data_IF_504865208367
#
_entry.id   IF_504865208367
#
_cell.length_a   1.000
_cell.length_b   1.000
_cell.length_c   1.000
_cell.angle_alpha   90.00
_cell.angle_beta   90.00
_cell.angle_gamma   90.00
#
_symmetry.space_group_name_H-M   'P 1'
#
loop_
_entity.id
_entity.type
_entity.pdbx_description
1 polymer ?
#
# COMPACT_ATOMS: atom_id res chain seq x y z
N UNK A 1 14.50 -10.29 18.27
CA UNK A 1 14.51 -9.23 16.83
C UNK A 1 13.22 -9.33 16.49
N UNK A 2 12.65 -7.96 15.61
CA UNK A 2 11.48 -7.30 14.93
C UNK A 2 11.76 -7.74 13.54
N UNK A 3 10.84 -8.81 13.13
CA UNK A 3 10.85 -9.12 11.27
C UNK A 3 9.84 -8.33 11.00
N UNK A 4 9.99 -8.24 9.49
CA UNK A 4 8.53 -7.56 8.98
C UNK A 4 7.30 -8.48 9.13
N UNK A 5 7.51 -9.83 8.80
CA UNK A 5 6.55 -10.65 8.85
C UNK A 5 5.54 -10.24 10.13
N UNK A 6 6.53 -9.60 11.30
CA UNK A 6 5.40 -9.81 12.34
C UNK A 6 4.99 -7.79 13.32
N UNK A 7 5.07 -7.31 11.68
CA UNK A 7 4.81 -5.82 11.61
C UNK A 7 4.12 -5.99 10.55
N UNK A 8 3.83 -6.55 9.27
CA UNK A 8 2.89 -6.52 8.33
C UNK A 8 1.55 -6.92 8.50
N UNK A 9 0.54 -5.59 7.74
CA UNK A 9 -0.65 -5.81 7.90
C UNK A 9 -0.47 -6.74 6.61
N UNK A 10 -1.60 -7.68 7.27
CA UNK A 10 -1.91 -9.11 6.82
C UNK A 10 -3.28 -9.39 5.96
N UNK A 11 -4.38 -8.67 6.14
CA UNK A 11 -5.43 -8.45 5.35
C UNK A 11 -5.15 -6.96 4.59
N UNK A 12 -4.50 -6.92 2.98
CA UNK A 12 -4.07 -6.04 2.55
C UNK A 12 -5.65 -6.07 1.46
N UNK A 13 -5.41 -4.29 1.74
CA UNK A 13 -6.58 -3.70 0.71
C UNK A 13 -6.20 -4.29 -0.83
N UNK A 14 -6.60 -4.76 -1.88
CA UNK A 14 -6.01 -4.77 -3.34
C UNK A 14 -7.01 -5.34 -4.18
N UNK A 15 -6.88 -4.24 -5.17
CA UNK A 15 -7.69 -4.14 -6.50
C UNK A 15 -7.23 -4.95 -7.55
N UNK A 16 -7.91 -4.76 -8.56
CA UNK A 16 -7.13 -5.43 -9.75
C UNK A 16 -6.70 -4.13 -11.03
N UNK A 17 -5.97 -4.11 -11.64
CA UNK A 17 -6.07 -2.96 -12.54
C UNK A 17 -6.45 -2.27 -13.02
N UNK A 18 -7.77 -2.88 -13.54
CA UNK A 18 -8.86 -2.41 -14.61
C UNK A 18 -10.05 -1.36 -13.30
N UNK A 19 -9.76 -1.16 -12.36
CA UNK A 19 -10.31 -0.45 -11.54
C UNK A 19 -10.50 0.90 -11.31
N UNK A 20 -11.16 1.57 -11.45
CA UNK A 20 -11.35 3.03 -11.68
C UNK A 20 -10.81 3.88 -10.61
N UNK A 21 -10.15 5.04 -11.02
CA UNK A 21 -9.66 6.22 -9.85
C UNK A 21 -10.60 6.26 -9.27
N UNK A 22 -12.27 6.43 -9.71
CA UNK A 22 -13.10 6.39 -8.78
C UNK A 22 -13.11 5.86 -7.46
N UNK A 23 -13.44 4.57 -7.62
CA UNK A 23 -13.71 3.02 -7.21
C UNK A 23 -12.18 3.20 -6.23
N UNK A 24 -11.54 3.36 -6.49
CA UNK A 24 -10.15 3.14 -5.51
C UNK A 24 -10.61 3.80 -4.41
N UNK A 25 -10.63 5.41 -4.64
CA UNK A 25 -10.85 6.63 -3.48
C UNK A 25 -11.75 6.37 -2.80
N UNK A 26 -12.89 6.13 -3.47
CA UNK A 26 -13.98 5.34 -2.54
C UNK A 26 -13.43 4.05 -1.44
N UNK A 27 -12.60 3.25 -1.71
CA UNK A 27 -12.03 1.43 -0.97
C UNK A 27 -11.07 2.29 0.20
N UNK A 28 -10.23 3.37 -0.19
CA UNK A 28 -9.36 4.20 0.85
C UNK A 28 -10.68 4.62 1.63
N UNK A 29 -11.89 5.82 1.18
CA UNK A 29 -11.93 6.06 2.35
C UNK A 29 -13.03 5.14 3.34
N UNK A 30 -13.55 3.97 2.64
CA UNK A 30 -14.86 2.92 3.59
C UNK A 30 -13.72 2.12 4.19
N UNK A 31 -12.54 1.56 3.70
CA UNK A 31 -11.68 0.59 4.55
C UNK A 31 -11.08 1.54 5.59
N UNK A 32 -10.65 2.97 5.57
CA UNK A 32 -10.31 3.69 6.53
C UNK A 32 -8.71 3.08 6.17
N UNK A 33 -8.16 3.08 4.58
CA UNK A 33 -6.63 2.61 4.71
C UNK A 33 -6.13 3.60 3.89
N UNK A 34 -4.80 4.22 3.50
CA UNK A 34 -3.71 4.82 2.91
C UNK A 34 -3.20 4.42 1.41
N UNK A 35 -3.82 3.22 1.42
CA UNK A 35 -3.18 2.75 0.07
C UNK A 35 -4.30 1.81 -0.45
N UNK A 36 -4.41 1.33 -2.03
CA UNK A 36 -4.70 0.12 -2.46
C UNK A 36 -3.42 -0.58 -3.18
N UNK A 37 -3.32 -1.86 -3.22
CA UNK A 37 -2.38 -2.79 -3.77
C UNK A 37 -2.99 -3.25 -4.84
N UNK A 38 -1.91 -3.15 -6.10
CA UNK A 38 -3.21 -3.84 -7.49
C UNK A 38 -2.20 -5.43 -7.84
N UNK A 39 -2.87 -6.05 -8.10
CA UNK A 39 -2.31 -7.46 -8.11
C UNK A 39 -3.06 -8.05 -9.53
N UNK A 40 -2.58 -8.99 -9.86
CA UNK A 40 -2.64 -9.58 -11.11
C UNK A 40 -3.56 -11.20 -10.52
N UNK A 41 -3.80 -12.25 -11.54
CA UNK A 41 -4.88 -12.67 -11.34
C UNK A 41 -4.11 -13.58 -10.75
N UNK A 42 -2.78 -13.91 -9.86
CA UNK A 42 -1.84 -15.11 -9.55
C UNK A 42 -1.61 -14.05 -8.29
N UNK A 43 -1.67 -13.24 -7.87
CA UNK A 43 -1.93 -12.42 -6.70
C UNK A 43 -0.69 -11.71 -6.37
N UNK A 44 0.12 -11.53 -7.40
CA UNK A 44 1.36 -10.86 -7.57
C UNK A 44 1.38 -9.31 -7.65
N UNK A 45 2.01 -8.54 -7.04
CA UNK A 45 2.08 -7.13 -7.05
C UNK A 45 2.40 -6.26 -8.36
N UNK A 46 1.61 -5.76 -9.00
CA UNK A 46 1.89 -4.52 -10.06
C UNK A 46 1.61 -3.69 -9.80
N UNK A 47 1.63 -3.07 -8.56
CA UNK A 47 1.09 -1.11 -8.36
C UNK A 47 1.02 -0.87 -7.07
N UNK A 48 0.89 -0.03 -6.78
CA UNK A 48 0.45 0.58 -5.70
C UNK A 48 -0.44 2.08 -6.00
N UNK A 49 -1.84 2.16 -5.38
CA UNK A 49 -2.58 3.43 -5.54
C UNK A 49 -2.42 4.02 -3.68
N UNK A 50 -1.83 5.38 -3.49
CA UNK A 50 -1.70 5.66 -2.66
C UNK A 50 -3.03 6.92 -2.18
N UNK A 51 -3.05 7.08 -1.28
CA UNK A 51 -4.17 8.53 -0.92
C UNK A 51 -3.03 9.80 -1.43
N UNK A 52 -2.04 10.09 -1.56
CA UNK A 52 -1.10 11.02 -2.08
C UNK A 52 -1.10 10.84 -3.60
N UNK A 53 -1.76 9.99 -4.13
CA UNK A 53 -2.05 9.83 -5.78
C UNK A 53 -3.47 10.46 -6.06
N UNK A 54 -4.20 10.09 -5.11
CA UNK A 54 -5.70 10.65 -5.03
C UNK A 54 -5.53 11.93 -5.26
N UNK A 55 -4.95 12.83 -4.54
CA UNK A 55 -4.93 13.75 -4.09
C UNK A 55 -4.35 14.51 -5.65
N UNK A 56 -2.97 14.11 -5.85
CA UNK A 56 -2.30 14.25 -6.99
C UNK A 56 -3.35 14.37 -8.24
N UNK A 57 -4.22 13.56 -8.23
CA UNK A 57 -4.77 13.16 -9.74
C UNK A 57 -5.99 14.07 -9.45
N UNK A 58 -6.13 14.71 -8.18
CA UNK A 58 -7.43 15.24 -8.58
C UNK A 58 -6.89 16.90 -8.74
N UNK A 59 -5.71 17.06 -8.47
CA UNK A 59 -5.11 18.76 -8.37
C UNK A 59 -4.96 18.85 -9.99
N UNK A 60 -4.33 17.66 -10.49
CA UNK A 60 -4.05 18.06 -11.61
C UNK A 60 -5.14 17.62 -13.37
N UNK A 61 -6.47 17.35 -12.36
CA UNK A 61 -7.60 17.42 -13.17
C UNK A 61 -7.68 16.26 -13.78
N UNK A 62 -7.51 15.01 -13.74
CA UNK A 62 -7.65 13.99 -14.39
C UNK A 62 -8.55 13.05 -13.91
N UNK A 63 -9.44 12.93 -14.99
CA UNK A 63 -10.67 12.44 -15.28
C UNK A 63 -10.87 11.07 -13.73
N UNK A 64 -11.70 10.92 -13.15
CA UNK A 64 -11.78 9.58 -11.82
C UNK A 64 -12.46 8.54 -12.31
N UNK A 65 -12.93 8.58 -13.64
CA UNK A 65 -13.03 7.70 -14.72
C UNK A 65 -12.03 6.57 -15.05
N UNK A 66 -10.83 7.19 -15.52
CA UNK A 66 -9.62 6.48 -15.86
C UNK A 66 -9.51 5.32 -14.42
N UNK A 67 -8.90 4.37 -15.27
CA UNK A 67 -8.57 3.25 -14.52
C UNK A 67 -7.04 3.19 -14.03
N UNK A 68 -6.86 2.19 -13.11
CA UNK A 68 -6.00 2.24 -12.39
C UNK A 68 -4.34 2.03 -12.47
N UNK A 69 -4.47 1.62 -14.23
CA UNK A 69 -3.43 1.09 -14.58
C UNK A 69 -2.93 2.29 -15.57
N UNK A 70 -3.54 2.96 -15.55
CA UNK A 70 -3.39 4.68 -16.47
C UNK A 70 -2.46 5.03 -15.94
N UNK A 71 -2.58 5.05 -14.22
CA UNK A 71 -2.03 6.03 -13.36
C UNK A 71 -1.30 5.77 -11.99
N UNK A 72 -1.14 3.95 -11.71
CA UNK A 72 -0.70 3.33 -10.26
C UNK A 72 0.40 3.80 -11.06
N UNK A 73 1.58 3.69 -9.61
CA UNK A 73 2.79 3.34 -9.87
C UNK A 73 3.15 1.93 -9.96
N UNK A 74 4.42 1.98 -11.37
CA UNK A 74 4.01 0.60 -11.37
C UNK A 74 5.46 0.13 -11.34
N UNK A 75 6.62 0.92 -10.69
CA UNK A 75 8.08 0.41 -10.21
C UNK A 75 7.72 0.65 -8.51
N UNK A 76 6.93 -0.14 -8.15
CA UNK A 76 6.61 -0.45 -6.66
C UNK A 76 7.87 -1.06 -6.13
N UNK A 77 8.03 -0.41 -4.90
CA UNK A 77 9.29 -0.79 -3.85
C UNK A 77 8.88 -1.78 -2.99
N UNK A 78 9.29 -2.99 -3.07
CA UNK A 78 8.75 -3.95 -2.26
C UNK A 78 9.36 -4.90 -1.59
N UNK A 79 9.13 -5.57 -0.35
CA UNK A 79 10.02 -5.99 0.91
C UNK A 79 9.87 -7.41 0.81
N UNK A 80 11.24 -8.08 0.86
CA UNK A 80 10.74 -9.25 0.99
C UNK A 80 10.25 -9.45 2.87
N UNK A 81 9.68 -11.12 2.95
CA UNK A 81 8.79 -11.98 4.27
C UNK A 81 9.60 -11.51 5.43
N UNK A 82 10.98 -12.06 4.88
CA UNK A 82 12.41 -12.32 5.66
C UNK A 82 13.34 -10.93 5.58
N UNK A 83 12.96 -9.96 5.35
CA UNK A 83 13.49 -8.78 5.27
C UNK A 83 13.44 -8.02 6.89
N UNK A 84 14.67 -7.51 7.22
CA UNK A 84 14.85 -6.91 8.47
C UNK A 84 14.10 -5.66 8.21
N UNK A 85 13.48 -5.08 9.46
CA UNK A 85 13.30 -3.60 9.99
C UNK A 85 14.34 -2.88 9.44
N UNK A 86 15.36 -2.75 9.57
CA UNK A 86 16.78 -2.12 9.04
C UNK A 86 16.36 -1.59 7.54
N UNK A 87 16.52 -2.85 7.03
CA UNK A 87 16.03 -2.35 5.53
C UNK A 87 15.13 -1.89 4.84
N UNK A 88 13.71 -2.22 5.70
CA UNK A 88 12.50 -1.52 5.51
C UNK A 88 12.91 0.00 5.34
N UNK A 89 13.29 0.46 6.60
CA UNK A 89 13.66 1.60 7.25
C UNK A 89 14.64 2.43 5.92
N UNK A 90 15.83 1.70 5.36
CA UNK A 90 16.23 2.56 4.29
C UNK A 90 15.66 2.82 3.19
N UNK A 91 14.72 1.67 2.54
CA UNK A 91 13.47 1.69 1.40
C UNK A 91 12.86 2.75 1.67
N UNK A 92 12.46 3.11 2.70
CA UNK A 92 11.55 4.16 2.84
C UNK A 92 11.80 5.61 2.85
N UNK A 93 13.12 5.42 3.05
CA UNK A 93 13.87 6.90 3.09
C UNK A 93 14.37 7.31 1.72
N UNK A 94 15.25 6.36 1.02
CA UNK A 94 15.88 6.27 0.27
C UNK A 94 14.58 6.43 -1.55
N UNK A 95 13.38 5.62 -1.02
CA UNK A 95 12.57 6.25 -2.42
C UNK A 95 11.34 7.04 -1.52
N UNK A 96 11.18 7.31 -0.72
CA UNK A 96 10.36 8.45 0.01
C UNK A 96 8.94 7.99 0.06
N UNK A 97 8.81 6.22 0.15
CA UNK A 97 7.27 6.06 0.49
C UNK A 97 7.13 5.70 2.27
N UNK A 98 5.73 5.10 1.69
CA UNK A 98 5.29 5.34 3.40
C UNK A 98 4.37 3.78 3.35
N UNK A 99 4.11 3.05 1.97
CA UNK A 99 3.56 2.01 2.14
C UNK A 99 4.86 1.08 1.44
N UNK A 100 5.04 -0.21 2.08
CA UNK A 100 6.02 -0.93 1.17
C UNK A 100 4.97 -2.74 1.38
N UNK A 101 4.75 -2.99 -0.02
CA UNK A 101 4.35 -4.36 -0.38
C UNK A 101 4.68 -5.36 0.25
N UNK A 102 4.73 -6.24 1.27
CA UNK A 102 5.47 -7.15 1.27
C UNK A 102 5.36 -8.54 0.28
N UNK A 103 6.33 -9.17 0.24
CA UNK A 103 6.13 -10.24 -1.07
C UNK A 103 6.47 -11.40 -0.51
N UNK A 104 6.47 -12.21 -1.52
CA UNK A 104 7.41 -13.97 -1.07
C UNK A 104 8.11 -14.30 -2.42
N UNK A 105 8.37 -15.20 -2.94
CA UNK A 105 8.69 -15.66 -3.98
C UNK A 105 8.12 -15.33 -5.22
N UNK A 106 8.45 -14.84 -6.18
CA UNK A 106 7.93 -14.43 -7.74
C UNK A 106 7.20 -13.23 -7.28
N UNK A 107 7.72 -12.07 -6.50
CA UNK A 107 6.15 -11.36 -6.23
C UNK A 107 4.84 -11.32 -5.59
N UNK A 108 5.10 -12.78 -4.81
CA UNK A 108 3.16 -13.01 -4.54
C UNK A 108 3.11 -11.99 -3.40
N UNK A 109 2.03 -11.16 -3.12
CA UNK A 109 1.74 -10.21 -2.17
C UNK A 109 1.31 -11.17 -1.26
N UNK A 110 1.65 -10.93 0.15
CA UNK A 110 1.51 -11.66 1.40
C UNK A 110 1.20 -10.45 2.34
N UNK A 111 1.83 -9.36 2.51
CA UNK A 111 1.32 -8.44 3.28
C UNK A 111 1.81 -6.66 3.28
N UNK A 112 1.55 -5.87 3.87
CA UNK A 112 1.97 -4.37 3.95
C UNK A 112 2.31 -4.12 4.94
N UNK A 113 3.55 -3.08 4.57
CA UNK A 113 3.93 -2.66 5.63
C UNK A 113 3.90 -0.90 5.69
N UNK A 114 3.21 -0.68 6.27
CA UNK A 114 2.50 0.81 6.56
C UNK A 114 3.12 1.82 7.43
N UNK A 115 4.06 2.79 7.40
CA UNK A 115 4.65 3.73 8.13
C UNK A 115 3.81 4.57 9.39
N UNK A 116 2.55 4.52 8.82
CA UNK A 116 1.48 5.24 9.50
C UNK A 116 0.71 3.98 10.78
N UNK A 117 0.55 2.51 10.41
CA UNK A 117 0.34 1.79 11.38
C UNK A 117 0.95 1.13 12.10
N UNK A 118 2.30 1.41 11.55
CA UNK A 118 3.75 0.73 12.46
C UNK A 118 3.79 1.82 13.60
N UNK A 119 3.72 3.66 13.48
CA UNK A 119 3.75 4.76 13.98
C UNK A 119 2.62 4.23 15.44
N UNK A 120 1.15 4.15 14.59
CA UNK A 120 0.31 3.79 16.01
C UNK A 120 0.24 2.54 16.47
N UNK A 121 0.84 1.67 16.30
CA UNK A 121 1.35 -0.02 16.83
C UNK A 121 2.15 1.24 18.43
N UNK A 122 3.76 1.94 17.77
CA UNK A 122 4.57 2.24 18.69
C UNK A 122 3.49 3.17 19.33
N UNK A 123 2.67 3.94 19.10
CA UNK A 123 2.28 4.71 20.22
C UNK A 123 1.15 4.03 20.88
N UNK A 124 0.26 2.79 20.76
CA UNK A 124 -0.67 2.36 21.49
C UNK A 124 -2.08 2.82 20.85
N UNK A 125 -1.97 3.67 19.55
CA UNK A 125 -2.96 3.69 19.10
C UNK A 125 -3.89 1.94 18.41
N UNK A 126 -4.75 2.16 18.98
CA UNK A 126 -5.77 1.12 18.54
C UNK A 126 -6.26 0.97 17.59
N UNK A 127 -7.05 -0.12 16.26
CA UNK A 127 -7.93 -0.19 15.64
C UNK A 127 -9.02 0.62 15.79
N UNK A 128 -9.65 0.59 16.70
CA UNK A 128 -10.90 1.61 16.72
C UNK A 128 -10.36 3.07 16.78
N UNK A 129 -9.60 3.29 17.07
CA UNK A 129 -9.10 4.71 16.71
C UNK A 129 -8.73 5.15 15.28
N UNK A 130 -8.16 3.81 14.45
CA UNK A 130 -7.76 4.23 13.29
C UNK A 130 -9.00 4.54 12.21
N UNK A 131 -10.30 3.24 12.51
CA UNK A 131 -11.35 4.04 11.77
C UNK A 131 -12.17 5.11 11.85
N UNK A 132 -11.63 6.43 12.61
CA UNK A 132 -12.52 7.23 12.59
C UNK A 132 -11.77 8.38 11.48
#
# INVERSE_FOLDING_TARGET
MLLIKDLMIKNVVTSKKDLTIKRAIEMLFEKHVGSVVIVDDQNKCLGIFTERDAIRLVAQGVSMEKELKDVMSKNVVTIGRDGSLEEARRLIISHGVRHLPVVETEGKLIGLLSVRDFLDELFGLTSSLKVR
#
